data_IF_612437052575
#
_entry.id   IF_612437052575
#
_cell.length_a   1.000
_cell.length_b   1.000
_cell.length_c   1.000
_cell.angle_alpha   90.00
_cell.angle_beta   90.00
_cell.angle_gamma   90.00
#
_symmetry.space_group_name_H-M   'P 1'
#
loop_
_entity.id
_entity.type
_entity.pdbx_description
1 polymer ?
#
# COMPACT_ATOMS: atom_id res chain seq x y z
N UNK A 1 -1.44 -39.69 29.69
CA UNK A 1 -0.63 -39.03 30.47
C UNK A 1 -0.22 -37.76 29.85
N UNK A 2 -0.81 -37.21 30.40
CA UNK A 2 -1.36 -35.46 29.84
C UNK A 2 -0.15 -34.70 28.86
N UNK A 3 -1.03 -33.98 27.95
CA UNK A 3 -0.94 -33.18 26.93
C UNK A 3 -0.51 -31.73 27.72
N UNK A 4 0.74 -31.20 27.66
CA UNK A 4 1.38 -30.07 28.09
C UNK A 4 1.15 -28.63 27.16
N UNK A 5 -0.58 -28.55 27.44
CA UNK A 5 -0.28 -26.64 26.81
C UNK A 5 0.15 -25.76 27.89
N UNK A 6 1.12 -25.53 27.46
CA UNK A 6 1.82 -24.34 27.86
C UNK A 6 1.10 -23.14 27.30
N UNK A 7 0.42 -22.33 27.93
CA UNK A 7 -0.42 -20.87 27.92
C UNK A 7 0.86 -20.36 27.36
N UNK A 8 1.50 -19.87 26.91
CA UNK A 8 2.42 -19.04 26.56
C UNK A 8 1.47 -17.87 26.52
N UNK A 9 1.49 -17.00 27.86
CA UNK A 9 0.75 -15.67 28.05
C UNK A 9 1.60 -14.73 26.97
N UNK A 10 0.76 -13.91 25.99
CA UNK A 10 1.71 -12.59 25.20
C UNK A 10 2.39 -11.93 26.27
N UNK A 11 3.97 -11.86 25.37
CA UNK A 11 4.84 -10.57 26.61
C UNK A 11 3.99 -9.43 27.04
N UNK A 12 3.77 -9.30 27.80
CA UNK A 12 2.85 -7.83 28.02
C UNK A 12 3.96 -7.10 28.43
N UNK A 13 4.94 -6.39 27.13
CA UNK A 13 5.40 -4.90 27.45
C UNK A 13 4.82 -4.30 27.03
N UNK A 14 4.20 -3.43 28.32
CA UNK A 14 3.28 -1.90 27.61
C UNK A 14 4.61 -1.49 27.76
N UNK A 15 4.05 -0.64 26.37
CA UNK A 15 4.85 0.19 26.11
C UNK A 15 5.07 1.44 27.13
N UNK A 16 6.33 1.59 27.43
CA UNK A 16 6.98 2.88 28.06
C UNK A 16 7.04 3.89 27.53
N UNK A 17 6.22 4.56 27.40
CA UNK A 17 6.41 5.92 26.73
C UNK A 17 7.20 6.93 27.54
N UNK A 18 8.13 7.20 27.13
CA UNK A 18 8.79 8.50 27.98
C UNK A 18 9.14 9.73 26.43
N UNK A 19 8.09 10.67 26.61
CA UNK A 19 8.21 12.21 25.79
C UNK A 19 8.53 13.11 27.10
N UNK A 20 9.60 14.19 26.55
CA UNK A 20 10.15 14.88 26.43
C UNK A 20 10.48 15.55 24.96
N UNK A 21 9.90 15.59 24.52
CA UNK A 21 10.28 16.34 22.46
C UNK A 21 9.59 17.86 22.65
N UNK A 22 10.39 18.82 22.43
CA UNK A 22 10.08 20.09 23.04
C UNK A 22 9.46 20.61 21.42
N UNK A 23 9.13 19.41 20.84
CA UNK A 23 8.56 19.96 19.25
C UNK A 23 7.07 19.69 19.12
N UNK A 24 6.39 19.11 20.42
CA UNK A 24 5.07 18.48 20.39
C UNK A 24 4.66 19.95 21.47
N UNK A 25 3.18 20.16 20.52
CA UNK A 25 2.27 20.60 21.79
C UNK A 25 1.59 19.47 22.54
N UNK A 26 2.11 20.02 24.15
CA UNK A 26 1.56 18.92 24.91
C UNK A 26 0.30 17.93 25.36
N UNK A 27 -0.44 18.72 24.57
CA UNK A 27 -2.36 18.04 24.41
C UNK A 27 -2.08 16.96 23.08
N UNK A 28 -1.32 17.46 21.94
CA UNK A 28 -1.18 16.21 21.25
C UNK A 28 -0.39 15.24 21.48
N UNK A 29 0.94 15.40 22.03
CA UNK A 29 0.98 13.91 23.33
C UNK A 29 0.35 13.38 23.77
N UNK A 30 -0.18 14.11 24.88
CA UNK A 30 -1.51 13.22 25.35
C UNK A 30 -2.57 12.22 24.30
N UNK A 31 -2.64 13.15 23.65
CA UNK A 31 -4.09 12.04 22.60
C UNK A 31 -3.32 11.26 21.92
N UNK A 32 -2.23 11.19 21.78
CA UNK A 32 -0.72 10.50 20.83
C UNK A 32 -0.41 8.84 21.98
N UNK A 33 0.23 9.32 22.67
CA UNK A 33 -0.16 9.03 24.01
C UNK A 33 -0.91 7.58 24.50
N UNK A 34 -2.53 8.31 24.89
CA UNK A 34 -3.83 7.18 24.99
C UNK A 34 -4.13 6.55 24.04
N UNK A 35 -3.97 7.49 22.56
CA UNK A 35 -4.09 6.38 21.42
C UNK A 35 -2.96 5.07 21.17
N UNK A 36 -1.94 5.40 21.58
CA UNK A 36 -0.87 4.24 21.38
C UNK A 36 -0.89 3.23 22.71
N UNK A 37 -1.83 3.81 23.87
CA UNK A 37 -1.82 2.68 24.65
C UNK A 37 -3.06 2.24 25.00
N UNK A 38 -4.05 2.47 23.98
CA UNK A 38 -5.78 1.35 23.48
C UNK A 38 -5.03 0.79 22.46
N UNK A 39 -4.58 0.97 21.07
CA UNK A 39 -4.19 -0.05 20.39
C UNK A 39 -3.06 -0.91 20.53
N UNK A 40 -2.88 -2.22 20.52
CA UNK A 40 -2.02 -3.22 20.81
C UNK A 40 -0.95 -2.91 19.36
N UNK A 41 -0.24 -1.42 19.27
CA UNK A 41 0.58 -0.92 18.60
C UNK A 41 2.00 -1.45 18.52
N UNK A 42 2.47 -2.84 17.91
CA UNK A 42 3.78 -3.00 18.45
C UNK A 42 4.78 -2.42 17.24
N UNK A 43 4.25 -1.81 16.03
CA UNK A 43 4.72 -0.84 15.39
C UNK A 43 3.88 -0.21 14.41
N UNK A 44 4.01 0.88 14.55
CA UNK A 44 3.37 2.28 14.14
C UNK A 44 4.80 3.30 13.73
N UNK A 45 4.44 4.02 12.44
CA UNK A 45 4.90 5.06 12.19
C UNK A 45 3.39 6.18 12.24
N UNK A 46 4.24 7.23 13.08
CA UNK A 46 3.14 8.37 13.22
C UNK A 46 3.92 8.96 12.31
N UNK A 47 3.25 9.92 10.93
CA UNK A 47 3.31 11.03 10.58
C UNK A 47 2.72 12.02 10.53
N UNK A 48 2.61 13.26 11.00
CA UNK A 48 2.01 14.32 11.08
C UNK A 48 2.82 15.35 10.53
N UNK A 49 1.92 15.58 8.77
CA UNK A 49 2.04 16.58 8.55
C UNK A 49 1.55 18.22 8.57
N UNK A 50 2.20 19.00 9.80
CA UNK A 50 1.20 20.13 9.70
C UNK A 50 1.23 21.31 8.60
N UNK A 51 0.37 21.18 7.80
CA UNK A 51 0.65 22.26 6.63
C UNK A 51 1.43 23.58 7.76
N UNK A 52 2.39 24.39 7.20
CA UNK A 52 2.47 25.69 7.22
C UNK A 52 1.28 26.57 7.40
N UNK A 53 0.11 27.11 8.48
CA UNK A 53 -0.91 27.90 8.09
C UNK A 53 -0.85 29.13 7.90
N UNK A 54 -0.82 29.85 6.39
CA UNK A 54 -0.63 30.93 6.31
C UNK A 54 -1.99 31.63 7.71
N UNK A 55 -1.39 31.99 8.39
CA UNK A 55 -1.84 32.66 10.27
C UNK A 55 -1.69 31.13 10.81
N UNK A 56 -0.80 31.28 11.87
CA UNK A 56 -1.56 32.14 13.82
C UNK A 56 -1.37 32.69 14.07
N UNK A 57 -2.30 34.00 13.59
CA UNK A 57 -2.67 34.97 14.45
C UNK A 57 -3.43 34.54 15.45
N UNK A 58 -3.14 34.28 16.42
CA UNK A 58 -3.72 34.19 17.59
C UNK A 58 -2.97 35.50 18.53
N UNK A 59 -3.74 36.65 18.08
CA UNK A 59 -3.82 37.50 18.74
C UNK A 59 -4.75 37.57 19.99
N UNK A 60 -3.59 37.29 21.51
CA UNK A 60 -3.85 37.22 22.67
C UNK A 60 -5.35 38.30 22.87
N UNK A 61 -5.89 38.25 23.91
CA UNK A 61 -7.53 38.68 24.22
C UNK A 61 -6.71 40.24 24.00
N UNK A 62 -7.15 41.29 22.95
CA UNK A 62 -7.72 42.64 22.88
C UNK A 62 -6.88 43.58 21.72
N UNK A 63 -6.97 43.54 21.03
CA UNK A 63 -7.08 44.23 19.92
C UNK A 63 -6.56 43.27 18.12
N UNK A 64 -7.72 43.49 17.28
CA UNK A 64 -7.15 42.93 16.41
C UNK A 64 -7.16 44.15 15.31
N UNK A 65 -6.29 43.76 14.52
CA UNK A 65 -5.99 44.54 13.30
C UNK A 65 -5.85 43.64 11.72
N UNK A 66 -6.60 43.29 10.81
CA UNK A 66 -6.11 43.21 9.29
C UNK A 66 -4.92 43.32 8.93
N UNK A 67 -3.94 42.55 8.14
CA UNK A 67 -3.80 43.03 7.14
C UNK A 67 -2.37 42.23 6.49
N UNK A 68 -2.65 41.70 5.49
CA UNK A 68 -0.91 41.20 4.66
C UNK A 68 -1.24 39.55 4.45
N UNK A 69 -2.15 39.30 3.04
CA UNK A 69 -2.01 38.18 2.64
C UNK A 69 -0.64 38.10 1.67
N UNK A 70 0.56 37.21 2.19
CA UNK A 70 1.61 37.25 1.01
C UNK A 70 1.96 35.69 0.85
N UNK A 71 1.88 34.83 -0.64
CA UNK A 71 1.61 33.40 -0.36
C UNK A 71 3.47 33.01 -0.83
N UNK A 72 4.01 33.30 0.50
CA UNK A 72 5.39 32.43 0.90
C UNK A 72 5.52 30.84 0.23
N UNK A 73 6.18 30.89 -1.00
CA UNK A 73 6.29 29.76 -1.69
C UNK A 73 7.86 28.89 -1.07
N UNK A 74 8.23 29.29 0.08
CA UNK A 74 9.04 29.09 0.83
C UNK A 74 9.40 28.18 1.52
N UNK A 75 7.71 28.35 2.75
CA UNK A 75 7.24 27.73 3.70
C UNK A 75 7.08 26.16 3.17
N UNK A 76 7.92 25.27 3.49
CA UNK A 76 8.23 23.73 3.45
C UNK A 76 7.14 23.50 4.76
N UNK A 77 6.07 22.63 4.53
CA UNK A 77 5.44 21.83 5.77
C UNK A 77 6.60 21.57 6.68
N UNK A 78 6.24 21.77 7.68
CA UNK A 78 6.84 21.33 8.98
C UNK A 78 6.39 19.62 9.21
N UNK A 79 7.47 18.60 8.60
CA UNK A 79 7.53 17.29 8.97
C UNK A 79 7.40 16.87 9.93
N UNK A 80 6.95 16.28 11.33
CA UNK A 80 6.85 15.76 12.06
C UNK A 80 6.50 14.23 11.90
N UNK A 81 7.97 13.36 12.13
CA UNK A 81 8.01 12.22 11.65
C UNK A 81 8.74 11.29 12.78
N UNK A 82 7.71 10.21 13.70
CA UNK A 82 8.17 9.48 14.75
C UNK A 82 7.60 7.99 14.18
N UNK A 83 8.88 7.52 14.77
CA UNK A 83 8.75 5.42 14.50
C UNK A 83 8.64 5.06 16.56
N UNK A 84 7.56 4.35 16.34
CA UNK A 84 7.09 3.68 17.66
C UNK A 84 7.25 1.92 17.71
N UNK A 85 7.71 0.98 18.76
CA UNK A 85 7.62 0.05 18.95
C UNK A 85 8.76 -0.33 18.68
N UNK A 86 8.94 -2.08 18.41
CA UNK A 86 9.94 -3.09 18.20
C UNK A 86 9.96 -3.68 16.83
N UNK A 87 10.83 -3.49 16.24
CA UNK A 87 10.92 -4.64 14.99
C UNK A 87 11.60 -6.03 15.11
N UNK A 88 10.63 -7.12 15.39
CA UNK A 88 11.07 -8.45 15.58
C UNK A 88 11.93 -9.12 14.66
N UNK A 89 12.12 -8.39 13.08
CA UNK A 89 12.84 -9.45 12.16
C UNK A 89 14.10 -8.58 12.79
N UNK A 90 14.53 -7.63 13.02
CA UNK A 90 16.20 -7.32 13.57
C UNK A 90 16.53 -7.21 15.80
N UNK A 91 15.26 -7.63 16.42
CA UNK A 91 15.48 -7.85 17.51
C UNK A 91 15.65 -6.38 18.18
N UNK A 92 15.18 -5.47 17.57
CA UNK A 92 15.30 -3.88 17.98
C UNK A 92 14.38 -2.76 17.45
N UNK A 93 14.61 -1.79 17.92
CA UNK A 93 13.84 -0.15 18.13
C UNK A 93 13.08 -0.33 16.44
N UNK A 94 12.11 -0.19 16.70
CA UNK A 94 11.39 0.23 15.43
C UNK A 94 11.88 1.83 14.72
N UNK A 95 12.32 2.04 13.41
CA UNK A 95 12.75 3.10 13.06
C UNK A 95 11.82 3.56 11.84
N UNK A 96 12.29 4.73 11.64
CA UNK A 96 11.40 5.34 10.15
C UNK A 96 12.72 4.75 8.78
N UNK A 97 13.44 3.99 9.22
CA UNK A 97 14.42 3.37 8.12
C UNK A 97 13.72 1.48 7.91
N UNK A 98 12.70 1.29 9.10
CA UNK A 98 12.22 -0.26 8.51
C UNK A 98 11.34 -0.29 7.43
N UNK A 99 11.78 -1.43 6.19
CA UNK A 99 10.63 -1.49 5.72
C UNK A 99 9.42 -2.20 5.78
N UNK A 100 8.46 -1.74 5.56
CA UNK A 100 7.22 -2.54 6.00
C UNK A 100 6.37 -3.05 4.41
N UNK A 101 5.77 -4.32 5.10
CA UNK A 101 4.55 -5.28 3.85
C UNK A 101 3.39 -3.77 3.83
N UNK A 102 3.73 -3.34 2.54
CA UNK A 102 2.28 -2.31 2.53
C UNK A 102 1.01 -2.90 2.13
N UNK A 103 0.99 -3.95 1.73
CA UNK A 103 0.08 -4.42 1.44
C UNK A 103 -1.12 -4.35 0.05
N UNK A 104 -1.76 -3.85 0.28
CA UNK A 104 -2.96 -3.34 -0.59
C UNK A 104 -2.38 -2.04 -1.34
N UNK A 105 -1.71 -1.38 -0.90
CA UNK A 105 -1.05 -0.36 -1.57
C UNK A 105 -0.25 -0.30 -2.78
N UNK A 106 0.45 -1.99 -2.34
CA UNK A 106 1.37 -2.03 -4.20
C UNK A 106 0.18 -1.78 -5.21
N UNK A 107 -0.91 -1.61 -5.08
CA UNK A 107 -1.90 -2.14 -6.03
C UNK A 107 -2.09 -0.33 -6.98
N UNK A 108 -1.59 0.44 -6.46
CA UNK A 108 -0.63 2.01 -6.75
C UNK A 108 0.49 1.61 -7.29
N UNK A 109 1.51 1.18 -6.98
CA UNK A 109 2.53 1.23 -7.75
C UNK A 109 2.31 0.55 -9.06
N UNK A 110 1.52 -0.77 -8.67
CA UNK A 110 1.14 -1.52 -10.17
C UNK A 110 0.53 -1.11 -10.83
N UNK A 111 -0.27 0.14 -10.70
CA UNK A 111 -1.36 0.92 -11.71
C UNK A 111 -0.52 2.13 -12.36
N UNK A 112 0.71 3.06 -11.73
CA UNK A 112 2.12 3.44 -11.83
C UNK A 112 2.59 2.77 -13.63
N UNK A 113 2.87 1.26 -13.02
CA UNK A 113 3.97 0.68 -13.87
C UNK A 113 3.12 0.46 -15.47
N UNK A 114 2.16 0.01 -14.93
CA UNK A 114 0.60 -0.42 -16.05
C UNK A 114 0.66 0.51 -16.84
N UNK A 115 0.22 1.97 -16.19
CA UNK A 115 -0.03 3.29 -17.26
C UNK A 115 0.68 4.00 -18.48
N UNK A 116 2.42 3.83 -17.46
CA UNK A 116 3.41 4.50 -18.01
C UNK A 116 3.33 2.97 -19.30
N UNK A 117 3.58 1.56 -19.28
CA UNK A 117 3.59 0.99 -20.05
C UNK A 117 2.50 0.80 -21.34
N UNK A 118 1.39 0.66 -21.05
CA UNK A 118 0.18 1.10 -22.06
C UNK A 118 0.63 2.66 -22.87
N UNK A 119 0.80 3.55 -22.28
CA UNK A 119 1.46 4.63 -23.00
C UNK A 119 2.35 4.40 -23.61
N UNK A 120 3.62 4.32 -23.61
CA UNK A 120 4.68 3.86 -24.18
C UNK A 120 3.80 2.86 -25.45
N UNK A 121 3.06 2.03 -25.32
CA UNK A 121 2.67 1.33 -26.20
C UNK A 121 1.07 1.56 -27.43
N UNK A 122 0.93 2.75 -26.78
CA UNK A 122 -0.11 3.19 -27.58
C UNK A 122 -1.87 2.88 -26.76
N UNK A 123 -2.06 2.11 -26.09
CA UNK A 123 -3.31 1.63 -25.30
C UNK A 123 -3.62 2.20 -24.15
N UNK A 124 -4.86 2.10 -23.68
CA UNK A 124 -5.34 2.76 -22.73
C UNK A 124 -6.18 1.76 -21.67
N UNK A 125 -5.90 1.94 -20.39
CA UNK A 125 -6.92 0.83 -19.32
C UNK A 125 -8.03 0.79 -19.73
N UNK A 126 -8.73 1.01 -20.65
CA UNK A 126 -9.99 0.47 -21.72
C UNK A 126 -10.07 -0.29 -22.84
N UNK A 127 -8.44 -0.83 -23.20
CA UNK A 127 -8.24 -1.85 -23.97
C UNK A 127 -8.73 -2.62 -23.34
N UNK A 128 -9.49 -3.66 -23.98
CA UNK A 128 -9.51 -5.08 -23.71
C UNK A 128 -8.02 -6.26 -23.70
N UNK A 129 -8.13 -7.02 -22.72
CA UNK A 129 -6.85 -7.73 -22.03
C UNK A 129 -6.92 -8.83 -23.18
N UNK A 130 -7.59 -9.04 -23.76
CA UNK A 130 -7.81 -10.23 -24.55
C UNK A 130 -7.08 -9.14 -26.00
N UNK A 131 -6.82 -8.24 -26.54
CA UNK A 131 -6.00 -7.64 -27.41
C UNK A 131 -4.92 -7.23 -27.44
N UNK A 132 -4.55 -7.23 -26.12
CA UNK A 132 -3.02 -6.92 -25.29
C UNK A 132 -2.43 -8.28 -25.19
N UNK A 133 -2.86 -9.25 -25.19
CA UNK A 133 -2.57 -10.73 -24.46
C UNK A 133 -3.29 -11.42 -24.91
N UNK A 134 -3.40 -12.16 -26.22
CA UNK A 134 -4.75 -12.74 -26.72
C UNK A 134 -4.83 -14.15 -26.16
N UNK A 135 -3.99 -14.66 -25.34
CA UNK A 135 -3.99 -16.23 -24.83
C UNK A 135 -4.61 -15.80 -23.60
N UNK A 136 -5.28 -14.76 -22.83
CA UNK A 136 -5.97 -13.81 -21.92
C UNK A 136 -7.30 -15.25 -22.02
N UNK A 137 -7.91 -16.17 -20.46
CA UNK A 137 -8.47 -16.34 -20.48
C UNK A 137 -9.18 -16.50 -19.09
N UNK A 138 -10.48 -16.73 -18.85
CA UNK A 138 -11.48 -16.81 -17.97
C UNK A 138 -12.66 -17.21 -17.53
N UNK A 139 -13.15 -17.98 -16.44
CA UNK A 139 -14.20 -18.71 -16.54
C UNK A 139 -15.57 -18.18 -17.24
N UNK A 140 -16.13 -16.88 -17.28
CA UNK A 140 -17.15 -16.32 -17.68
C UNK A 140 -16.69 -16.11 -19.18
N UNK A 141 -16.89 -16.64 -20.06
CA UNK A 141 -16.56 -16.81 -22.17
C UNK A 141 -17.31 -15.63 -22.50
N UNK A 142 -18.33 -15.02 -22.16
CA UNK A 142 -18.97 -13.84 -22.63
C UNK A 142 -18.28 -12.49 -22.04
N UNK A 143 -17.48 -12.34 -20.77
CA UNK A 143 -17.36 -11.51 -20.26
C UNK A 143 -15.65 -11.20 -20.78
N UNK A 144 -15.06 -12.55 -21.31
CA UNK A 144 -13.42 -12.68 -21.46
C UNK A 144 -13.00 -11.72 -22.23
N UNK A 145 -13.83 -11.46 -23.53
CA UNK A 145 -13.59 -10.75 -24.20
C UNK A 145 -13.61 -9.16 -24.12
N UNK A 146 -14.49 -8.36 -23.25
CA UNK A 146 -14.47 -7.41 -22.73
C UNK A 146 -13.79 -6.70 -21.26
N UNK A 147 -13.32 -8.15 -20.58
CA UNK A 147 -12.15 -7.72 -19.68
C UNK A 147 -11.74 -6.42 -20.22
N UNK A 148 -11.36 -5.53 -19.16
CA UNK A 148 -10.40 -3.90 -19.29
C UNK A 148 -9.67 -4.24 -18.03
N UNK A 149 -8.61 -3.53 -18.47
CA UNK A 149 -7.37 -3.07 -16.74
C UNK A 149 -8.26 -1.59 -15.87
N UNK A 150 -8.93 -1.12 -16.80
CA UNK A 150 -10.07 -0.46 -15.60
C UNK A 150 -10.96 -1.41 -14.95
N UNK A 151 -11.43 -2.54 -15.45
CA UNK A 151 -12.29 -3.59 -14.50
C UNK A 151 -11.84 -3.91 -13.20
N UNK A 152 -10.53 -4.50 -13.55
CA UNK A 152 -9.50 -4.98 -12.75
C UNK A 152 -9.24 -4.15 -11.37
N UNK A 153 -8.92 -2.44 -11.20
CA UNK A 153 -8.60 -1.83 -10.74
C UNK A 153 -10.01 -0.95 -10.17
N UNK A 154 -11.41 -0.88 -10.87
CA UNK A 154 -12.29 -0.60 -10.28
C UNK A 154 -12.75 -2.06 -9.19
N UNK A 155 -12.58 -3.17 -9.25
CA UNK A 155 -12.90 -4.25 -9.03
C UNK A 155 -14.65 -4.75 -9.10
N UNK A 156 -14.27 -4.56 -11.07
CA UNK A 156 -15.48 -4.69 -11.14
C UNK A 156 -16.22 -6.12 -12.10
N UNK A 157 -15.30 -6.98 -11.56
CA UNK A 157 -14.81 -8.85 -12.40
C UNK A 157 -15.79 -9.64 -12.04
N UNK A 158 -16.50 -9.60 -10.53
CA UNK A 158 -17.14 -10.56 -10.08
C UNK A 158 -16.44 -11.86 -9.21
N UNK A 159 -15.21 -11.94 -9.35
CA UNK A 159 -14.53 -12.63 -8.73
C UNK A 159 -13.73 -11.81 -7.44
N UNK A 160 -15.08 -11.63 -6.88
CA UNK A 160 -14.75 -11.52 -5.22
C UNK A 160 -15.11 -13.28 -4.46
N UNK A 161 -14.48 -13.05 -3.23
CA UNK A 161 -14.69 -14.34 -2.59
C UNK A 161 -13.83 -15.93 -2.30
N UNK A 162 -12.85 -15.64 -3.33
CA UNK A 162 -11.32 -16.47 -3.38
C UNK A 162 -10.26 -15.80 -2.71
N UNK A 163 -10.02 -14.99 -2.04
CA UNK A 163 -8.99 -15.02 -1.36
C UNK A 163 -8.12 -15.83 -0.48
N UNK A 164 -8.52 -16.62 -0.72
CA UNK A 164 -8.02 -18.08 0.22
C UNK A 164 -7.33 -19.04 -0.53
N UNK A 165 -7.91 -18.73 -2.04
CA UNK A 165 -6.98 -18.91 -3.22
C UNK A 165 -5.99 -18.30 -3.32
N UNK A 166 -5.47 -17.53 -3.40
CA UNK A 166 -4.65 -16.17 -2.66
C UNK A 166 -3.00 -17.11 -1.82
N UNK A 167 -2.46 -18.19 -2.17
CA UNK A 167 -1.52 -18.25 -1.61
C UNK A 167 -0.21 -17.94 -1.57
N UNK A 168 0.64 -17.66 -0.57
CA UNK A 168 1.71 -17.31 -0.60
C UNK A 168 2.63 -17.81 -1.24
N UNK A 169 3.63 -17.25 -2.63
CA UNK A 169 4.51 -18.37 -3.66
C UNK A 169 3.43 -18.59 -4.56
N UNK A 170 2.48 -18.46 -4.41
CA UNK A 170 1.98 -18.79 -5.94
C UNK A 170 2.20 -18.11 -7.06
N UNK A 171 2.58 -18.88 -7.96
CA UNK A 171 3.24 -18.44 -9.27
C UNK A 171 1.91 -17.61 -10.35
N UNK A 172 2.25 -16.61 -11.00
CA UNK A 172 1.78 -15.97 -11.82
C UNK A 172 0.47 -16.90 -12.96
N UNK A 173 1.63 -18.46 -13.34
CA UNK A 173 0.77 -19.26 -14.01
C UNK A 173 -0.27 -19.61 -13.60
N UNK A 174 -0.07 -20.10 -12.25
CA UNK A 174 -1.27 -20.78 -10.64
C UNK A 174 -2.34 -20.39 -10.90
N UNK A 175 -1.69 -18.18 -10.31
CA UNK A 175 -2.83 -17.59 -10.14
C UNK A 175 -3.87 -17.40 -11.94
N UNK A 176 -3.28 -17.39 -12.88
CA UNK A 176 -4.46 -17.18 -14.38
C UNK A 176 -5.12 -18.66 -14.14
N UNK A 177 -4.36 -19.76 -14.33
CA UNK A 177 -4.87 -21.33 -14.33
C UNK A 177 -6.33 -21.53 -13.35
N UNK A 178 -6.09 -20.34 -12.20
CA UNK A 178 -7.28 -20.27 -11.64
C UNK A 178 -8.28 -19.43 -11.71
N UNK A 179 -7.87 -18.40 -12.19
CA UNK A 179 -9.14 -17.61 -13.16
C UNK A 179 -10.12 -17.99 -14.19
N UNK A 180 -9.55 -19.39 -14.57
CA UNK A 180 -10.55 -20.02 -16.19
C UNK A 180 -11.51 -21.00 -15.06
N UNK A 181 -11.29 -21.27 -14.11
CA UNK A 181 -12.22 -22.42 -13.45
C UNK A 181 -12.95 -21.73 -12.12
N UNK A 182 -12.91 -20.21 -11.45
CA UNK A 182 -13.29 -19.52 -10.34
C UNK A 182 -14.57 -18.82 -11.39
N UNK A 183 -15.76 -19.58 -10.50
CA UNK A 183 -16.67 -18.91 -10.74
C UNK A 183 -17.20 -17.33 -10.49
N UNK A 184 -17.64 -16.48 -10.93
CA UNK A 184 -18.26 -15.16 -10.72
C UNK A 184 -18.95 -15.44 -9.71
N UNK A 185 -19.46 -14.85 -9.01
CA UNK A 185 -20.52 -14.89 -7.48
C UNK A 185 -21.58 -13.72 -8.04
N UNK A 186 -21.72 -12.90 -9.19
CA UNK A 186 -22.16 -11.56 -9.62
C UNK A 186 -21.59 -11.78 -11.10
N UNK A 187 -22.91 -11.25 -11.82
CA UNK A 187 -22.32 -10.85 -13.11
C UNK A 187 -21.50 -10.23 -13.33
N UNK A 188 -20.46 -9.81 -14.78
CA UNK A 188 -19.21 -8.83 -15.06
C UNK A 188 -20.25 -7.24 -15.07
N UNK A 189 -19.41 -6.44 -14.26
CA UNK A 189 -19.77 -4.85 -14.21
C UNK A 189 -21.07 -4.75 -13.02
N UNK A 190 -21.89 -5.67 -13.13
CA UNK A 190 -22.77 -5.73 -11.77
C UNK A 190 -22.32 -4.62 -10.43
N UNK A 191 -21.64 -4.89 -9.64
CA UNK A 191 -21.23 -4.29 -8.61
C UNK A 191 -20.57 -4.45 -8.25
N UNK A 192 -19.43 -3.79 -7.38
CA UNK A 192 -18.21 -3.35 -7.17
C UNK A 192 -17.81 -5.01 -6.11
N UNK A 193 -16.90 -5.33 -6.08
CA UNK A 193 -16.72 -6.78 -5.13
C UNK A 193 -14.91 -6.32 -4.78
N UNK A 194 -14.23 -6.07 -3.81
CA UNK A 194 -12.79 -6.20 -3.78
C UNK A 194 -12.26 -7.83 -3.80
N UNK A 195 -11.11 -7.39 -4.76
CA UNK A 195 -10.34 -9.11 -5.18
C UNK A 195 -9.34 -8.92 -5.24
N UNK A 196 -8.48 -9.54 -4.52
CA UNK A 196 -6.73 -9.09 -5.14
C UNK A 196 -6.31 -10.27 -5.84
N UNK A 197 -7.35 -11.44 -6.49
CA UNK A 197 -6.82 -12.27 -7.30
C UNK A 197 -6.87 -11.94 -9.04
N UNK A 198 -7.39 -10.72 -9.34
CA UNK A 198 -7.16 -10.21 -10.84
C UNK A 198 -6.39 -9.47 -10.97
N UNK A 199 -5.95 -9.46 -9.58
CA UNK A 199 -4.25 -8.51 -9.64
C UNK A 199 -2.84 -9.45 -10.62
N UNK A 200 -3.15 -10.68 -10.45
CA UNK A 200 -2.14 -11.24 -11.46
C UNK A 200 -2.15 -11.28 -12.58
N UNK A 201 -3.07 -11.11 -13.39
CA UNK A 201 -3.36 -10.72 -14.50
C UNK A 201 -2.68 -9.09 -14.91
N UNK A 202 -2.32 -8.10 -13.79
CA UNK A 202 -1.99 -7.38 -14.34
C UNK A 202 -0.21 -7.63 -14.36
N UNK A 203 0.18 -8.02 -13.15
CA UNK A 203 2.14 -9.01 -13.47
C UNK A 203 1.85 -9.27 -14.93
N UNK A 204 1.22 -10.51 -15.17
CA UNK A 204 1.53 -10.99 -16.28
C UNK A 204 1.43 -10.14 -17.57
N UNK A 205 0.46 -9.69 -17.67
CA UNK A 205 0.01 -8.34 -18.99
C UNK A 205 1.42 -7.06 -19.06
N UNK A 206 2.24 -6.77 -17.44
CA UNK A 206 3.49 -5.73 -17.91
C UNK A 206 4.53 -6.88 -18.14
N UNK A 207 4.88 -7.83 -17.76
CA UNK A 207 5.40 -8.36 -18.16
C UNK A 207 5.47 -9.47 -19.86
N UNK A 208 4.62 -9.44 -20.11
CA UNK A 208 4.64 -10.23 -21.52
C UNK A 208 4.65 -8.71 -22.43
N UNK A 209 4.16 -7.59 -22.25
CA UNK A 209 4.10 -6.25 -22.77
C UNK A 209 5.63 -5.68 -22.75
N UNK A 210 6.05 -5.87 -21.92
CA UNK A 210 7.79 -5.03 -21.57
C UNK A 210 8.86 -6.45 -22.22
N UNK A 211 8.49 -7.62 -21.58
CA UNK A 211 9.50 -8.45 -21.76
C UNK A 211 10.53 -8.25 -20.58
N UNK A 212 10.19 -7.70 -19.37
CA UNK A 212 11.02 -8.09 -18.22
C UNK A 212 9.59 -8.53 -17.30
N UNK A 213 10.66 -9.23 -15.54
CA UNK A 213 9.53 -9.72 -14.86
C UNK A 213 9.40 -8.15 -14.36
N UNK A 214 8.15 -8.15 -13.64
CA UNK A 214 7.51 -7.46 -13.20
C UNK A 214 7.86 -6.42 -12.42
N UNK A 215 8.80 -7.05 -11.21
CA UNK A 215 9.69 -6.12 -10.09
C UNK A 215 10.38 -5.36 -10.49
N UNK A 216 11.10 -5.97 -11.81
CA UNK A 216 12.79 -5.36 -12.70
C UNK A 216 12.07 -4.26 -13.24
N UNK A 217 10.71 -4.28 -13.74
CA UNK A 217 10.18 -3.38 -14.82
C UNK A 217 9.57 -2.11 -13.43
N UNK A 218 9.29 -2.31 -12.16
CA UNK A 218 8.44 -1.38 -11.02
C UNK A 218 9.88 -0.54 -11.00
N UNK A 219 10.68 -1.66 -10.75
CA UNK A 219 11.96 -0.73 -10.56
C UNK A 219 12.42 -0.12 -11.08
N UNK A 220 13.11 -0.23 -12.26
CA UNK A 220 13.07 0.97 -13.45
C UNK A 220 12.33 1.89 -13.69
N UNK A 221 11.47 1.37 -13.86
CA UNK A 221 10.41 2.66 -14.54
C UNK A 221 9.35 3.50 -13.18
N UNK A 222 9.14 2.74 -12.06
CA UNK A 222 8.28 3.30 -10.93
C UNK A 222 9.43 4.01 -10.08
N UNK A 223 9.73 2.76 -9.40
CA UNK A 223 10.80 3.27 -7.98
C UNK A 223 11.90 4.14 -8.26
N UNK A 224 13.00 3.99 -9.24
CA UNK A 224 13.95 4.39 -9.32
C UNK A 224 13.79 5.87 -9.77
N UNK A 225 12.84 6.09 -10.71
CA UNK A 225 13.09 7.93 -11.19
C UNK A 225 11.95 8.63 -10.09
N UNK A 226 11.86 7.73 -9.23
CA UNK A 226 10.90 8.71 -7.96
C UNK A 226 11.67 8.85 -6.72
N UNK A 227 12.94 7.94 -6.81
CA UNK A 227 14.02 7.74 -5.75
C UNK A 227 13.82 7.00 -4.85
N UNK A 228 12.79 6.42 -4.89
CA UNK A 228 12.04 5.05 -3.83
C UNK A 228 13.57 3.59 -3.52
N UNK A 229 14.93 4.15 -3.55
CA UNK A 229 15.40 3.24 -3.32
C UNK A 229 15.20 2.26 -2.55
N UNK A 230 14.65 2.36 -1.05
CA UNK A 230 14.73 1.95 -0.09
C UNK A 230 12.93 0.74 -0.20
N UNK A 231 12.42 0.79 -1.63
CA UNK A 231 11.65 -0.13 -2.18
C UNK A 231 11.79 -1.56 -2.69
N UNK A 232 11.01 -2.71 -1.89
CA UNK A 232 11.41 -4.00 -2.05
C UNK A 232 10.45 -5.12 -2.43
N UNK A 233 10.16 -5.78 -3.23
CA UNK A 233 9.29 -7.02 -3.85
C UNK A 233 9.19 -7.99 -2.64
N UNK A 234 10.31 -8.37 -2.25
CA UNK A 234 10.66 -9.90 -1.20
C UNK A 234 10.55 -10.01 0.17
N UNK A 235 9.94 -10.48 0.72
CA UNK A 235 9.70 -10.32 2.39
C UNK A 235 11.40 -10.52 2.79
N UNK A 236 12.05 -11.55 2.49
CA UNK A 236 13.26 -11.22 3.06
C UNK A 236 14.61 -10.08 2.65
N UNK A 237 14.30 -9.40 1.63
CA UNK A 237 14.82 -8.26 1.64
C UNK A 237 14.10 -7.27 2.23
N UNK A 238 12.96 -7.59 3.29
CA UNK A 238 12.68 -6.44 3.84
C UNK A 238 13.80 -5.88 5.50
N UNK A 239 14.71 -6.57 5.81
CA UNK A 239 16.06 -6.59 6.63
C UNK A 239 16.84 -6.44 5.30
N UNK A 240 17.72 -5.09 5.41
CA UNK A 240 19.00 -4.86 4.39
C UNK A 240 19.74 -6.02 5.16
N UNK A 241 20.19 -7.07 4.03
CA UNK A 241 21.67 -7.40 4.01
C UNK A 241 22.64 -6.62 4.16
N UNK A 242 23.84 -5.88 5.16
CA UNK A 242 24.74 -5.74 5.18
C UNK A 242 25.57 -5.91 4.19
#
# INVERSE_FOLDING_TARGET
MPTNTASASPPTSRFKWRSSDPLLPTALEKEIASALHTFDVTRCVLAIVKDPSPSASSTLPHGVSDDAFANDRDKRPQRYLRAFGTNDKVNGPFTLKCRLPIGSNTKLIHLFALAHLLEEKGYTMDTPIKQLMPDFEVYDKQAEGQWTCADIYSHMTGLSGYELVFEEGMSVKQALDSLQVLRPNVPFRSRFQYSNLPFNIIDRLVTHLSGKAFPAYVKEHVLDPIGLSSTVYKEDDLVPKG
#
